data_IF_165477973337
#
_entry.id   IF_165477973337
#
_cell.length_a   1.000
_cell.length_b   1.000
_cell.length_c   1.000
_cell.angle_alpha   90.00
_cell.angle_beta   90.00
_cell.angle_gamma   90.00
#
_symmetry.space_group_name_H-M   'P 1'
#
loop_
_entity.id
_entity.type
_entity.pdbx_description
1 polymer ?
#
# COMPACT_ATOMS: atom_id res chain seq x y z
N UNK A 1 -44.27 43.40 -12.66
CA UNK A 1 -42.87 43.21 -13.03
C UNK A 1 -42.43 42.81 -11.59
N UNK A 2 -43.51 42.47 -10.67
CA UNK A 2 -42.76 41.74 -9.12
C UNK A 2 -42.53 40.37 -8.86
N UNK A 3 -42.87 39.46 -9.92
CA UNK A 3 -43.49 38.22 -9.85
C UNK A 3 -42.15 37.31 -10.29
N UNK A 4 -41.41 37.90 -11.15
CA UNK A 4 -40.21 37.14 -11.61
C UNK A 4 -38.61 36.71 -10.38
N UNK A 5 -38.82 38.20 -9.27
CA UNK A 5 -38.07 37.97 -8.36
C UNK A 5 -38.22 37.27 -6.99
N UNK A 6 -39.15 36.90 -6.79
CA UNK A 6 -39.85 35.82 -5.54
C UNK A 6 -39.48 34.51 -5.90
N UNK A 7 -39.53 34.10 -7.31
CA UNK A 7 -39.42 32.48 -8.17
C UNK A 7 -37.55 32.79 -8.19
N UNK A 8 -36.70 33.45 -7.92
CA UNK A 8 -35.66 33.68 -8.64
C UNK A 8 -34.54 32.73 -7.14
N UNK A 9 -35.45 33.52 -5.79
CA UNK A 9 -34.83 33.12 -4.18
C UNK A 9 -35.11 32.13 -3.93
N UNK A 10 -36.55 31.47 -4.58
CA UNK A 10 -37.01 30.22 -3.95
C UNK A 10 -36.33 29.14 -4.96
N UNK A 11 -35.96 29.10 -6.06
CA UNK A 11 -35.07 28.44 -6.55
C UNK A 11 -33.12 28.42 -6.47
N UNK A 12 -32.64 29.48 -5.76
CA UNK A 12 -31.58 29.00 -5.05
C UNK A 12 -31.44 28.63 -3.93
N UNK A 13 -32.74 28.69 -3.02
CA UNK A 13 -32.85 28.31 -1.72
C UNK A 13 -33.13 26.72 -2.06
N UNK A 14 -33.31 26.35 -3.23
CA UNK A 14 -33.35 24.56 -3.49
C UNK A 14 -31.73 24.39 -3.76
N UNK A 15 -31.31 25.09 -4.17
CA UNK A 15 -30.07 24.11 -4.94
C UNK A 15 -29.15 23.88 -3.69
N UNK A 16 -29.45 24.95 -2.69
CA UNK A 16 -28.67 25.15 -1.27
C UNK A 16 -28.76 23.91 -0.35
N UNK A 17 -30.04 23.34 -0.40
CA UNK A 17 -30.13 22.13 0.54
C UNK A 17 -30.71 20.37 -0.37
N UNK A 18 -29.91 20.77 -1.41
CA UNK A 18 -29.03 19.48 -1.84
C UNK A 18 -28.58 18.87 -1.33
N UNK A 19 -29.23 18.11 0.51
CA UNK A 19 -27.99 18.23 1.22
C UNK A 19 -27.33 16.53 0.53
N UNK A 20 -26.03 16.47 0.24
CA UNK A 20 -25.29 15.24 -0.08
C UNK A 20 -25.10 14.34 1.25
N UNK A 21 -25.61 13.34 1.16
CA UNK A 21 -24.81 12.41 2.56
C UNK A 21 -23.39 12.39 2.00
N UNK A 22 -22.86 12.65 3.71
CA UNK A 22 -21.57 12.49 3.64
C UNK A 22 -21.19 11.40 4.12
N UNK A 23 -20.56 10.81 3.73
CA UNK A 23 -20.09 9.56 3.43
C UNK A 23 -18.50 9.86 4.18
N UNK A 24 -18.07 9.29 5.16
CA UNK A 24 -16.66 9.79 5.67
C UNK A 24 -15.89 8.26 5.82
N UNK A 25 -15.46 8.10 5.01
CA UNK A 25 -14.11 6.78 5.36
C UNK A 25 -12.84 7.37 5.91
N UNK A 26 -11.81 6.24 6.67
CA UNK A 26 -11.03 6.69 7.54
C UNK A 26 -10.11 5.90 6.48
N UNK A 27 -8.64 6.55 6.33
CA UNK A 27 -7.54 6.07 5.79
C UNK A 27 -6.39 6.01 6.47
N UNK A 28 -5.65 5.02 6.37
CA UNK A 28 -4.72 4.79 6.86
C UNK A 28 -3.28 4.33 6.33
N UNK A 29 -2.32 5.14 5.96
CA UNK A 29 -1.06 4.94 5.48
C UNK A 29 -0.15 4.91 6.98
N UNK A 30 0.62 3.29 6.89
CA UNK A 30 1.59 3.24 7.51
C UNK A 30 2.97 2.98 6.54
N UNK A 31 4.10 3.39 7.00
CA UNK A 31 5.40 3.17 6.15
C UNK A 31 6.01 3.00 6.97
N UNK A 32 7.29 2.09 7.19
CA UNK A 32 8.24 1.83 7.75
C UNK A 32 9.38 1.25 6.98
N UNK A 33 10.45 2.49 6.98
CA UNK A 33 12.09 2.41 6.28
C UNK A 33 13.04 1.23 6.86
N UNK A 34 13.81 0.33 6.42
CA UNK A 34 15.08 0.15 7.52
C UNK A 34 16.28 -0.08 6.48
N UNK A 35 16.86 0.91 6.54
CA UNK A 35 18.46 0.74 5.63
C UNK A 35 19.62 -0.11 6.46
N UNK A 36 19.80 -1.16 5.87
CA UNK A 36 21.18 -1.62 6.24
C UNK A 36 22.42 -1.96 5.88
N UNK A 37 23.73 -1.13 6.37
CA UNK A 37 25.12 -1.71 5.59
C UNK A 37 25.53 -2.69 6.26
N UNK A 38 25.86 -3.92 5.59
CA UNK A 38 26.61 -5.24 5.96
C UNK A 38 27.81 -5.67 4.60
N UNK A 39 28.44 -6.15 5.70
CA UNK A 39 30.00 -7.14 4.51
C UNK A 39 29.52 -8.16 4.61
N UNK A 40 29.70 -9.45 2.99
CA UNK A 40 29.79 -10.87 3.47
C UNK A 40 30.76 -11.14 2.73
N UNK A 41 31.58 -12.21 2.67
CA UNK A 41 32.88 -12.59 2.57
C UNK A 41 32.32 -13.46 0.86
N UNK A 42 33.25 -13.46 0.29
CA UNK A 42 32.78 -13.83 -0.75
C UNK A 42 33.41 -15.93 -0.44
N UNK A 43 32.70 -16.24 -2.05
CA UNK A 43 32.78 -17.91 -1.59
C UNK A 43 34.00 -18.30 -1.58
N UNK A 44 35.42 -17.63 -1.98
CA UNK A 44 36.36 -17.89 -2.22
C UNK A 44 37.44 -17.12 -1.11
N UNK A 45 36.66 -16.56 0.09
CA UNK A 45 37.41 -16.08 0.89
C UNK A 45 37.91 -14.37 0.93
N UNK A 46 38.58 -14.31 -0.14
CA UNK A 46 39.48 -13.13 0.18
C UNK A 46 38.33 -11.66 -0.40
N UNK A 47 37.67 -11.74 -1.22
CA UNK A 47 36.97 -10.09 -1.14
C UNK A 47 35.60 -10.26 -0.25
N UNK A 48 35.98 -9.29 0.57
CA UNK A 48 34.34 -8.83 1.10
C UNK A 48 34.24 -7.74 0.12
N UNK A 49 33.06 -8.38 0.30
CA UNK A 49 31.51 -7.57 -0.75
C UNK A 49 30.83 -6.35 0.66
N UNK A 50 30.79 -5.63 0.40
CA UNK A 50 29.95 -4.14 0.94
C UNK A 50 28.48 -4.25 0.26
N UNK A 51 27.59 -4.43 1.18
CA UNK A 51 26.37 -4.55 0.76
C UNK A 51 25.33 -3.92 1.48
N UNK A 52 24.51 -3.12 0.87
CA UNK A 52 23.16 -2.48 1.19
C UNK A 52 21.96 -2.77 1.27
N UNK A 53 21.38 -3.19 2.43
CA UNK A 53 19.67 -3.65 2.43
C UNK A 53 18.97 -2.19 2.13
N UNK A 54 17.73 -2.06 1.39
CA UNK A 54 16.92 -1.54 2.04
C UNK A 54 15.48 -2.50 2.33
N UNK A 55 14.72 -2.19 3.75
CA UNK A 55 13.82 -2.50 3.30
C UNK A 55 12.41 -2.07 3.47
N UNK A 56 11.74 -1.87 2.75
CA UNK A 56 10.57 -0.50 3.41
C UNK A 56 8.83 -1.90 2.98
N UNK A 57 8.30 -1.40 3.89
CA UNK A 57 7.12 -1.97 4.68
C UNK A 57 5.86 -0.84 4.03
N UNK A 58 5.15 -1.26 3.32
CA UNK A 58 3.63 -0.11 3.09
C UNK A 58 2.34 -0.74 3.55
N UNK A 59 1.89 0.11 4.21
CA UNK A 59 0.58 -0.33 5.15
C UNK A 59 -0.63 0.21 4.54
N UNK A 60 -1.59 -0.19 3.82
CA UNK A 60 -2.97 0.80 3.70
C UNK A 60 -3.66 0.33 4.15
N UNK A 61 -4.92 0.68 4.99
CA UNK A 61 -6.43 0.73 5.46
C UNK A 61 -7.16 1.74 5.44
N UNK A 62 -8.32 1.49 4.49
CA UNK A 62 -9.68 1.53 4.50
C UNK A 62 -10.88 1.13 5.38
N UNK A 63 -11.13 2.22 6.26
CA UNK A 63 -12.31 1.56 6.61
C UNK A 63 -13.52 2.31 7.03
N UNK A 64 -14.34 1.95 7.20
CA UNK A 64 -16.03 2.61 7.59
C UNK A 64 -16.14 2.96 6.35
N UNK A 65 -16.20 2.00 5.02
CA UNK A 65 -16.31 2.63 3.50
C UNK A 65 -17.90 3.07 3.50
N UNK A 66 -18.74 2.48 3.92
CA UNK A 66 -19.83 2.49 4.59
C UNK A 66 -20.47 4.07 4.70
N UNK A 67 -19.27 5.15 5.66
CA UNK A 67 -19.86 6.11 5.95
C UNK A 67 -20.17 6.10 7.56
N UNK A 68 -20.92 7.19 7.93
CA UNK A 68 -21.05 6.48 9.29
C UNK A 68 -21.47 5.77 10.29
N UNK A 69 -20.66 5.24 11.56
CA UNK A 69 -20.98 4.00 12.21
C UNK A 69 -22.13 3.61 12.47
N UNK A 70 -23.32 2.56 11.83
CA UNK A 70 -24.16 2.11 12.79
C UNK A 70 -23.76 0.64 13.06
N UNK A 71 -24.12 0.38 13.90
CA UNK A 71 -24.01 -1.25 14.40
C UNK A 71 -25.28 -2.27 13.14
N UNK A 72 -26.18 -2.00 12.96
CA UNK A 72 -27.24 -2.36 12.40
C UNK A 72 -26.81 -2.35 11.07
N UNK A 73 -25.72 -1.67 10.26
CA UNK A 73 -25.67 -1.12 8.96
C UNK A 73 -24.35 -2.30 8.49
N UNK A 74 -24.40 -2.27 7.45
CA UNK A 74 -23.48 -2.89 6.63
C UNK A 74 -21.82 -2.57 6.93
N UNK A 75 -20.50 -3.42 7.13
CA UNK A 75 -19.89 -2.33 7.46
C UNK A 75 -18.21 -3.35 6.89
N UNK A 76 -17.62 -2.22 5.64
CA UNK A 76 -16.33 -2.40 4.80
C UNK A 76 -15.26 -1.99 5.44
N UNK A 77 -14.26 -2.97 5.47
CA UNK A 77 -13.22 -2.56 5.62
C UNK A 77 -11.66 -3.73 5.19
N UNK A 78 -11.19 -2.42 4.42
CA UNK A 78 -10.40 -3.32 3.64
C UNK A 78 -8.69 -2.98 4.03
N UNK A 79 -7.61 -3.75 4.09
CA UNK A 79 -6.68 -3.63 4.96
C UNK A 79 -5.32 -4.34 4.10
N UNK A 80 -4.49 -4.03 3.52
CA UNK A 80 -3.51 -4.25 2.46
C UNK A 80 -1.91 -3.52 3.33
N UNK A 81 -0.67 -5.11 3.27
CA UNK A 81 0.67 -4.60 3.60
C UNK A 81 1.34 -5.29 2.32
N UNK A 82 2.14 -4.22 2.18
CA UNK A 82 3.41 -4.46 1.31
C UNK A 82 4.81 -4.42 1.79
N UNK A 83 5.07 -5.25 0.83
CA UNK A 83 6.76 -5.11 1.49
C UNK A 83 7.56 -5.20 0.32
N UNK A 84 8.73 -4.53 0.47
CA UNK A 84 9.75 -3.98 -0.51
C UNK A 84 11.05 -4.76 0.09
N UNK A 85 11.96 -5.32 -0.72
CA UNK A 85 13.52 -5.95 0.04
C UNK A 85 14.27 -5.81 -0.85
N UNK A 86 14.85 -4.62 -0.79
CA UNK A 86 15.93 -4.67 -1.71
C UNK A 86 17.22 -4.82 -1.60
N UNK A 87 18.60 -5.29 -1.89
CA UNK A 87 19.71 -5.48 -2.03
C UNK A 87 20.63 -4.49 -2.96
N UNK A 88 21.08 -3.69 -2.33
CA UNK A 88 22.37 -2.76 -3.23
C UNK A 88 23.37 -3.24 -3.29
N UNK A 89 24.04 -2.92 -4.08
CA UNK A 89 26.05 -3.37 -4.60
C UNK A 89 25.65 -4.63 -5.56
N UNK A 90 24.62 -4.74 -6.20
CA UNK A 90 24.89 -5.97 -7.06
C UNK A 90 25.68 -5.53 -8.29
N UNK A 91 26.70 -6.56 -8.62
CA UNK A 91 27.31 -6.74 -9.84
C UNK A 91 26.60 -7.89 -11.23
N UNK A 92 26.36 -7.35 -12.26
CA UNK A 92 25.94 -8.47 -13.48
C UNK A 92 26.45 -9.55 -13.49
N UNK A 93 27.65 -9.99 -12.88
CA UNK A 93 28.74 -10.95 -12.64
C UNK A 93 27.85 -11.67 -11.79
N UNK A 94 27.34 -11.05 -10.64
CA UNK A 94 27.06 -12.01 -9.45
C UNK A 94 25.78 -12.89 -9.45
N UNK A 95 25.10 -12.19 -10.39
CA UNK A 95 23.75 -13.21 -10.67
C UNK A 95 23.46 -13.40 -12.35
N UNK A 96 24.12 -12.80 -13.27
CA UNK A 96 24.54 -13.84 -14.26
C UNK A 96 26.12 -14.68 -14.54
N UNK A 97 25.92 -16.09 -14.97
CA UNK A 97 26.78 -16.77 -15.19
C UNK A 97 27.76 -16.90 -16.39
N UNK A 98 28.88 -16.61 -15.74
CA UNK A 98 29.87 -15.64 -17.60
C UNK A 98 31.27 -16.56 -16.56
N UNK A 99 31.60 -17.61 -17.72
CA UNK A 99 32.81 -18.41 -17.36
C UNK A 99 34.22 -17.44 -17.01
N UNK A 100 34.55 -16.33 -18.02
CA UNK A 100 34.89 -15.21 -17.43
C UNK A 100 34.99 -14.63 -16.02
N UNK A 101 33.93 -14.46 -15.67
CA UNK A 101 33.67 -14.33 -14.13
C UNK A 101 32.87 -15.41 -13.45
N UNK A 102 33.31 -16.72 -13.20
CA UNK A 102 32.85 -17.42 -12.92
C UNK A 102 33.34 -17.28 -10.68
N UNK A 103 34.27 -16.71 -10.65
CA UNK A 103 34.31 -16.41 -9.56
C UNK A 103 34.01 -15.61 -8.74
N UNK A 104 32.85 -15.49 -9.52
CA UNK A 104 32.10 -13.57 -9.06
C UNK A 104 30.30 -14.21 -8.55
N UNK A 105 30.10 -15.59 -9.37
CA UNK A 105 28.77 -15.57 -9.35
C UNK A 105 28.34 -16.17 -7.97
N UNK A 106 27.15 -15.98 -7.73
CA UNK A 106 26.12 -16.43 -6.77
C UNK A 106 25.29 -17.09 -6.68
N UNK A 107 25.08 -18.78 -6.76
CA UNK A 107 23.41 -19.24 -7.22
C UNK A 107 22.65 -18.41 -6.29
N UNK A 108 21.64 -18.69 -6.70
CA UNK A 108 20.41 -17.98 -6.29
C UNK A 108 20.29 -16.52 -5.59
N UNK A 109 20.86 -16.02 -5.95
CA UNK A 109 20.61 -14.46 -5.01
C UNK A 109 19.56 -13.82 -5.81
N UNK A 110 18.48 -13.37 -4.86
CA UNK A 110 17.50 -12.64 -5.48
C UNK A 110 17.38 -11.51 -6.06
N UNK A 111 16.88 -11.24 -7.09
CA UNK A 111 16.53 -9.37 -7.40
C UNK A 111 15.69 -8.98 -6.89
N UNK A 112 15.66 -7.86 -5.74
CA UNK A 112 14.64 -6.95 -5.21
C UNK A 112 13.64 -7.95 -5.72
N UNK A 113 12.86 -8.97 -4.25
CA UNK A 113 11.46 -9.27 -4.54
C UNK A 113 10.63 -7.79 -3.60
N UNK A 114 9.98 -7.25 -4.90
CA UNK A 114 8.73 -7.27 -4.09
C UNK A 114 7.63 -8.03 -3.54
N UNK A 115 7.09 -7.94 -2.15
CA UNK A 115 6.19 -8.82 -2.11
C UNK A 115 4.61 -8.20 -1.67
N UNK A 116 3.94 -8.83 -1.79
CA UNK A 116 2.15 -8.82 -0.59
C UNK A 116 2.32 -9.72 0.43
N UNK A 117 2.88 -8.72 1.80
CA UNK A 117 2.47 -9.57 2.84
C UNK A 117 1.37 -10.22 2.93
N UNK A 118 0.38 -9.32 3.24
CA UNK A 118 -1.33 -9.89 3.18
C UNK A 118 -2.11 -9.07 2.57
N UNK A 119 -3.49 -8.85 2.38
CA UNK A 119 -4.67 -8.19 2.27
C UNK A 119 -5.52 -8.99 2.02
N UNK A 120 -6.86 -8.38 3.02
CA UNK A 120 -7.88 -8.48 3.37
C UNK A 120 -9.08 -7.34 3.03
N UNK A 121 -10.58 -7.87 2.72
CA UNK A 121 -11.63 -7.40 2.71
C UNK A 121 -12.57 -7.93 4.11
N UNK A 122 -12.77 -6.98 4.90
CA UNK A 122 -13.38 -7.23 6.24
C UNK A 122 -14.87 -6.83 5.63
N UNK A 123 -15.96 -7.66 6.14
CA UNK A 123 -17.19 -7.32 5.24
C UNK A 123 -18.31 -7.69 6.73
N UNK A 124 -19.14 -7.05 7.66
CA UNK A 124 -20.16 -7.56 8.70
C UNK A 124 -21.30 -7.21 8.26
N UNK A 125 -22.38 -7.73 8.78
CA UNK A 125 -23.73 -7.30 8.57
C UNK A 125 -24.39 -7.25 7.34
N UNK A 126 -23.79 -8.08 6.37
CA UNK A 126 -23.97 -8.17 4.78
C UNK A 126 -25.02 -8.43 4.68
N UNK A 127 -26.04 -8.36 4.10
CA UNK A 127 -27.22 -8.76 3.23
C UNK A 127 -28.21 -8.68 4.68
N UNK A 128 -28.54 -7.82 5.35
CA UNK A 128 -29.09 -7.47 6.66
C UNK A 128 -28.94 -8.70 7.76
N UNK A 129 -27.76 -8.95 8.21
CA UNK A 129 -27.16 -9.45 9.18
C UNK A 129 -27.18 -11.02 8.74
N UNK A 130 -26.99 -11.69 7.62
CA UNK A 130 -26.88 -12.50 7.19
C UNK A 130 -25.91 -13.58 7.68
N UNK A 131 -24.14 -12.64 7.24
CA UNK A 131 -23.06 -12.59 6.88
C UNK A 131 -22.07 -11.39 7.56
#
# INVERSE_FOLDING_TARGET
MAAATRMGVLASLAISTAASTAAAADFEVSTDIVGQGYEVAGPWGDVVLGRRRLYASLGLGAYNLQGDFDPDEAVYNVALRMRVDADFGYDGAEYNYDIANAGRYVPGLPQVPVDLMYGYVEGKNIGGGWF
#
